data_IF_761666890321
#
_entry.id   IF_761666890321
#
_cell.length_a   1.000
_cell.length_b   1.000
_cell.length_c   1.000
_cell.angle_alpha   90.00
_cell.angle_beta   90.00
_cell.angle_gamma   90.00
#
_symmetry.space_group_name_H-M   'P 1'
#
loop_
_entity.id
_entity.type
_entity.pdbx_description
1 polymer ?
#
# COMPACT_ATOMS: atom_id res chain seq x y z
N UNK A 1 -1.50 -21.23 -4.76
CA UNK A 1 -3.12 -20.70 -4.83
C UNK A 1 -2.78 -19.75 -3.48
N UNK A 2 -3.82 -18.83 -3.09
CA UNK A 2 -3.50 -18.05 -1.64
C UNK A 2 -4.08 -19.22 -0.35
N UNK A 3 -4.80 -20.15 -0.89
CA UNK A 3 -4.96 -20.91 0.21
C UNK A 3 -3.85 -21.98 0.89
N UNK A 4 -2.19 -21.97 0.20
CA UNK A 4 -1.51 -22.62 1.03
C UNK A 4 -0.54 -22.09 1.88
N UNK A 5 -0.76 -20.62 1.75
CA UNK A 5 -0.36 -19.85 2.45
C UNK A 5 -1.07 -19.34 3.47
N UNK A 6 -1.12 -19.63 4.54
CA UNK A 6 -2.67 -19.23 5.83
C UNK A 6 -2.80 -18.10 6.01
N UNK A 7 -3.33 -17.50 4.76
CA UNK A 7 -3.22 -15.73 4.59
C UNK A 7 -4.72 -15.10 4.23
N UNK A 8 -5.59 -14.64 5.62
CA UNK A 8 -6.96 -14.40 5.69
C UNK A 8 -6.57 -13.37 4.85
N UNK A 9 -7.89 -13.08 3.83
CA UNK A 9 -8.60 -12.03 2.74
C UNK A 9 -9.09 -11.09 2.88
N UNK A 10 -8.71 -10.08 3.83
CA UNK A 10 -9.34 -8.97 4.48
C UNK A 10 -9.61 -7.80 3.71
N UNK A 11 -10.21 -8.03 2.36
CA UNK A 11 -10.69 -7.35 1.19
C UNK A 11 -11.84 -7.09 1.46
N UNK A 12 -12.54 -6.01 1.17
CA UNK A 12 -13.91 -5.75 1.06
C UNK A 12 -14.20 -5.65 -0.23
N UNK A 13 -15.79 -6.48 -0.30
CA UNK A 13 -16.12 -6.34 -1.49
C UNK A 13 -16.56 -5.24 -2.20
N UNK A 14 -16.45 -4.86 -3.27
CA UNK A 14 -16.94 -3.78 -3.85
C UNK A 14 -18.43 -3.63 -3.89
N UNK A 15 -18.96 -2.26 -3.50
CA UNK A 15 -20.19 -1.88 -3.34
C UNK A 15 -21.30 -2.69 -4.36
N UNK A 16 -20.42 -2.54 -5.86
CA UNK A 16 -22.08 -3.35 -6.79
C UNK A 16 -21.83 -4.55 -7.13
N UNK A 17 -21.10 -5.61 -5.80
CA UNK A 17 -21.24 -7.24 -5.83
C UNK A 17 -22.51 -7.47 -5.80
N UNK A 18 -23.18 -8.43 -6.79
CA UNK A 18 -24.43 -9.19 -6.27
C UNK A 18 -24.25 -10.05 -4.96
N UNK A 19 -22.96 -10.74 -4.73
CA UNK A 19 -22.57 -11.48 -3.14
C UNK A 19 -21.52 -10.45 -2.81
N UNK A 20 -21.85 -9.85 -1.62
CA UNK A 20 -20.87 -9.55 -0.60
C UNK A 20 -19.95 -10.62 0.14
N UNK A 21 -18.86 -10.23 0.40
CA UNK A 21 -17.80 -11.04 0.89
C UNK A 21 -17.66 -10.48 2.10
N UNK A 22 -17.69 -11.40 3.13
CA UNK A 22 -17.67 -10.81 4.84
C UNK A 22 -16.45 -10.78 5.08
N UNK A 23 -16.02 -9.95 5.94
CA UNK A 23 -14.51 -9.33 5.67
C UNK A 23 -14.32 -8.82 7.35
N UNK A 24 -13.22 -8.88 8.09
CA UNK A 24 -12.96 -8.17 9.10
C UNK A 24 -12.73 -6.57 8.78
N UNK A 25 -13.67 -5.75 9.04
CA UNK A 25 -13.38 -4.31 9.16
C UNK A 25 -12.60 -3.73 9.90
N UNK A 26 -12.30 -4.26 11.10
CA UNK A 26 -11.21 -3.92 11.82
C UNK A 26 -10.12 -4.13 11.29
N UNK A 27 -9.33 -5.62 11.36
CA UNK A 27 -8.03 -5.52 10.52
C UNK A 27 -7.72 -4.65 9.32
N UNK A 28 -9.11 -4.65 8.21
CA UNK A 28 -9.15 -3.87 7.20
C UNK A 28 -8.61 -2.54 7.58
N UNK A 29 -9.55 -1.93 8.64
CA UNK A 29 -9.32 -0.27 8.78
C UNK A 29 -7.51 -0.40 9.68
N UNK A 30 -6.90 -1.53 10.25
CA UNK A 30 -5.92 -1.33 10.76
C UNK A 30 -4.30 -1.55 9.85
N UNK A 31 -4.92 -1.84 8.88
CA UNK A 31 -4.04 -2.15 6.93
C UNK A 31 -3.82 -0.55 7.01
N UNK A 32 -4.81 0.07 6.65
CA UNK A 32 -4.58 1.91 6.12
C UNK A 32 -3.38 1.94 7.34
N UNK A 33 -2.89 1.97 8.78
CA UNK A 33 -1.87 2.70 9.89
C UNK A 33 -0.56 1.71 8.74
N UNK A 34 -0.59 0.83 8.63
CA UNK A 34 0.64 -0.14 7.83
C UNK A 34 0.77 0.90 6.61
N UNK A 35 0.42 1.05 5.82
CA UNK A 35 0.16 1.71 4.23
C UNK A 35 0.58 2.61 4.60
N UNK A 36 0.12 3.49 5.43
CA UNK A 36 0.30 5.21 5.30
C UNK A 36 1.96 5.21 6.38
N UNK A 37 2.14 4.54 7.37
CA UNK A 37 3.74 4.12 7.64
C UNK A 37 4.67 3.89 6.16
N UNK A 38 4.92 2.57 5.41
CA UNK A 38 5.37 2.84 4.29
C UNK A 38 5.31 3.66 3.58
N UNK A 39 3.85 4.53 3.23
CA UNK A 39 4.11 6.03 1.94
C UNK A 39 5.09 6.44 2.78
N UNK A 40 4.91 6.79 4.36
CA UNK A 40 5.89 7.86 4.82
C UNK A 40 7.47 7.71 4.30
N UNK A 41 7.58 6.50 4.81
CA UNK A 41 8.74 5.81 4.67
C UNK A 41 9.39 5.86 2.94
N UNK A 42 8.60 5.62 1.99
CA UNK A 42 8.82 5.94 0.73
C UNK A 42 9.04 7.29 0.10
N UNK A 43 8.29 8.25 0.68
CA UNK A 43 8.54 9.48 0.82
C UNK A 43 10.42 9.82 1.18
N UNK A 44 10.33 9.68 2.60
CA UNK A 44 11.82 9.72 3.06
C UNK A 44 12.82 8.62 2.11
N UNK A 45 12.46 8.00 1.51
CA UNK A 45 13.41 7.11 0.51
C UNK A 45 14.13 8.42 -0.13
N UNK A 46 13.22 8.92 -1.13
CA UNK A 46 13.60 10.18 -2.12
C UNK A 46 14.84 10.73 -1.48
N UNK A 47 14.19 11.84 0.24
CA UNK A 47 15.38 12.27 0.55
C UNK A 47 16.39 11.57 1.15
N UNK A 48 16.61 10.15 2.02
CA UNK A 48 17.74 9.65 2.16
C UNK A 48 18.38 8.75 1.29
N UNK A 49 17.74 8.87 -0.35
CA UNK A 49 19.16 8.33 -0.94
C UNK A 49 19.50 9.41 -2.36
N UNK A 50 19.18 10.56 -1.55
CA UNK A 50 20.12 12.00 -2.43
C UNK A 50 20.28 11.48 -3.84
N UNK A 51 19.17 11.18 -4.62
CA UNK A 51 18.76 10.99 -6.15
C UNK A 51 18.76 12.45 -6.76
N UNK A 52 18.20 14.17 -6.29
CA UNK A 52 18.44 14.94 -6.73
C UNK A 52 19.88 15.27 -7.05
N UNK A 53 21.11 15.26 -6.63
CA UNK A 53 22.32 15.79 -6.58
C UNK A 53 22.74 15.59 -7.98
N UNK A 54 21.93 14.42 -8.65
CA UNK A 54 22.51 13.89 -10.21
C UNK A 54 21.74 14.86 -11.27
N UNK A 55 22.18 15.39 -11.86
CA UNK A 55 21.57 16.58 -12.76
C UNK A 55 20.53 15.91 -14.05
N UNK A 56 20.68 14.59 -14.44
CA UNK A 56 19.94 13.15 -14.78
C UNK A 56 18.61 13.39 -14.54
N UNK A 57 18.61 13.26 -12.88
CA UNK A 57 17.11 12.98 -12.20
C UNK A 57 16.20 14.22 -11.89
N UNK A 58 17.21 15.43 -12.32
CA UNK A 58 16.57 16.71 -11.92
C UNK A 58 15.39 16.89 -13.01
N UNK A 59 15.54 16.31 -14.06
CA UNK A 59 14.65 16.98 -15.05
C UNK A 59 13.15 15.85 -15.18
N UNK A 60 13.67 14.72 -14.36
CA UNK A 60 12.25 13.54 -14.25
C UNK A 60 11.85 14.09 -13.41
N UNK A 61 11.51 14.89 -12.31
CA UNK A 61 10.40 15.20 -11.45
C UNK A 61 9.75 16.94 -11.52
N UNK A 62 9.54 16.67 -12.66
CA UNK A 62 8.32 18.07 -13.11
C UNK A 62 6.87 17.19 -13.06
#
# INVERSE_FOLDING_TARGET
>A
MIEEANIEVVIPSKQNRKIQIPHDVKAYKLRNRIEMFFNKLKHFRRVATRYDRRAVHFLATV
#
